data_IF_582629643781
#
_entry.id   IF_582629643781
#
_cell.length_a   1.000
_cell.length_b   1.000
_cell.length_c   1.000
_cell.angle_alpha   90.00
_cell.angle_beta   90.00
_cell.angle_gamma   90.00
#
_symmetry.space_group_name_H-M   'P 1'
#
loop_
_entity.id
_entity.type
_entity.pdbx_description
1 polymer ?
#
# COMPACT_ATOMS: atom_id res chain seq x y z
N UNK A 1 15.27 5.95 -6.68
CA UNK A 1 14.66 6.15 -5.35
C UNK A 1 14.28 4.60 -5.46
N UNK A 2 15.46 4.31 -3.95
CA UNK A 2 15.20 3.04 -3.25
C UNK A 2 13.63 3.13 -2.98
N UNK A 3 13.04 2.07 -3.32
CA UNK A 3 11.30 2.00 -2.64
C UNK A 3 11.64 1.43 -1.14
N UNK A 4 12.01 2.60 -0.03
CA UNK A 4 12.22 2.55 1.34
C UNK A 4 10.56 2.24 1.97
N UNK A 5 9.41 1.37 1.35
CA UNK A 5 8.37 1.25 1.47
C UNK A 5 9.06 -0.43 1.53
N UNK A 6 9.33 -1.01 0.69
CA UNK A 6 9.46 -2.76 0.83
C UNK A 6 10.00 -3.15 2.23
N UNK A 7 11.29 -2.29 2.52
CA UNK A 7 11.80 -2.87 4.39
C UNK A 7 11.27 -2.56 5.56
N UNK A 8 9.95 -1.62 5.26
CA UNK A 8 9.18 -1.19 6.54
C UNK A 8 7.60 -1.75 6.18
N UNK A 9 7.32 -1.91 5.14
CA UNK A 9 6.39 -3.10 4.60
C UNK A 9 6.73 -4.36 5.36
N UNK A 10 7.92 -4.65 4.96
CA UNK A 10 8.04 -6.40 5.59
C UNK A 10 8.37 -6.53 7.39
N UNK A 11 9.09 -5.13 7.82
CA UNK A 11 9.49 -4.85 8.97
C UNK A 11 7.29 -5.12 9.86
N UNK A 12 6.70 -3.59 9.34
CA UNK A 12 5.49 -3.88 9.64
C UNK A 12 4.55 -5.15 9.52
N UNK A 13 4.63 -5.63 8.68
CA UNK A 13 3.83 -7.11 8.62
C UNK A 13 4.70 -8.32 9.31
N UNK A 14 5.70 -8.65 9.48
CA UNK A 14 6.05 -9.55 9.96
C UNK A 14 5.91 -8.97 12.26
N UNK A 15 5.48 -7.75 12.67
CA UNK A 15 4.92 -7.09 13.26
C UNK A 15 3.39 -7.33 14.04
N UNK A 16 2.32 -7.17 12.50
CA UNK A 16 1.49 -7.33 12.89
C UNK A 16 0.27 -8.33 12.35
N UNK A 17 1.69 -9.81 12.18
CA UNK A 17 0.88 -11.11 11.68
C UNK A 17 0.86 -11.96 13.22
N UNK A 18 0.28 -12.15 13.79
CA UNK A 18 0.36 -13.50 15.06
C UNK A 18 0.73 -14.24 14.03
N UNK A 19 0.61 -14.85 13.06
CA UNK A 19 1.27 -15.98 12.77
C UNK A 19 3.20 -15.73 12.88
N UNK A 20 3.78 -14.76 12.65
CA UNK A 20 5.18 -14.28 11.91
C UNK A 20 5.83 -14.09 13.57
N UNK A 21 5.03 -13.73 14.52
CA UNK A 21 5.61 -13.95 16.08
C UNK A 21 6.67 -14.91 16.34
N UNK A 22 6.06 -16.03 16.14
CA UNK A 22 7.49 -17.19 15.93
C UNK A 22 8.45 -17.16 15.42
N UNK A 23 8.56 -16.26 14.26
CA UNK A 23 9.50 -16.78 13.42
C UNK A 23 10.77 -15.29 13.63
N UNK A 24 10.44 -14.45 14.16
CA UNK A 24 11.67 -13.40 14.61
C UNK A 24 13.17 -13.55 14.59
N UNK A 25 13.43 -14.65 15.06
CA UNK A 25 14.90 -15.54 15.16
C UNK A 25 15.42 -15.61 13.56
N UNK A 26 14.61 -16.39 12.86
CA UNK A 26 15.96 -16.97 11.48
C UNK A 26 15.58 -15.55 10.65
N UNK A 27 14.72 -14.40 10.52
CA UNK A 27 15.11 -13.17 9.34
C UNK A 27 16.14 -12.37 9.37
N UNK A 28 16.41 -12.07 10.67
CA UNK A 28 17.80 -11.47 10.95
C UNK A 28 18.93 -12.21 9.48
N UNK A 29 19.04 -13.40 9.41
CA UNK A 29 19.90 -13.67 8.43
C UNK A 29 19.76 -13.90 6.80
N UNK A 30 18.50 -13.38 6.59
CA UNK A 30 18.06 -13.51 5.18
C UNK A 30 18.18 -12.06 4.42
N UNK A 31 18.14 -10.78 5.07
CA UNK A 31 18.64 -9.73 4.40
C UNK A 31 19.98 -9.46 3.83
N UNK A 32 20.85 -10.53 4.09
CA UNK A 32 22.41 -10.60 3.48
C UNK A 32 22.86 -11.08 2.29
N UNK A 33 22.37 -11.72 1.76
CA UNK A 33 22.35 -12.49 0.13
C UNK A 33 21.98 -12.39 -0.77
N UNK A 34 22.25 -11.74 -1.67
CA UNK A 34 22.16 -11.08 -3.46
C UNK A 34 21.45 -12.42 -3.45
N UNK A 35 20.67 -12.76 -3.83
CA UNK A 35 20.05 -14.52 -4.59
C UNK A 35 19.73 -13.70 -5.75
N UNK A 36 20.12 -13.47 -7.02
CA UNK A 36 20.22 -13.61 -8.05
C UNK A 36 19.69 -14.47 -9.30
N UNK A 37 18.04 -14.20 -9.42
CA UNK A 37 16.99 -15.14 -9.42
C UNK A 37 17.07 -15.36 -11.21
N UNK A 38 17.38 -16.68 -11.85
CA UNK A 38 17.49 -16.99 -13.04
C UNK A 38 16.43 -17.61 -13.73
N UNK A 39 15.57 -16.68 -14.81
CA UNK A 39 14.05 -16.97 -15.12
C UNK A 39 14.34 -18.46 -15.60
N UNK A 40 13.49 -19.20 -15.39
CA UNK A 40 13.09 -20.35 -15.52
C UNK A 40 11.50 -20.30 -16.55
N UNK A 41 11.41 -20.99 -17.20
CA UNK A 41 9.98 -21.36 -18.05
C UNK A 41 9.67 -22.35 -17.56
N UNK A 42 8.34 -22.92 -17.77
CA UNK A 42 7.23 -23.52 -17.21
C UNK A 42 7.09 -25.05 -17.99
N UNK A 43 8.37 -25.83 -18.43
CA UNK A 43 8.30 -27.56 -18.15
C UNK A 43 9.40 -28.01 -17.79
N UNK A 44 9.81 -28.34 -16.26
CA UNK A 44 10.22 -29.17 -16.21
C UNK A 44 9.97 -29.90 -14.40
N UNK A 45 9.54 -30.59 -14.21
CA UNK A 45 9.46 -30.92 -12.91
C UNK A 45 10.84 -31.51 -12.61
N UNK A 46 11.52 -30.42 -11.72
CA UNK A 46 12.56 -30.64 -11.32
C UNK A 46 12.35 -30.47 -9.68
N UNK A 47 12.30 -31.96 -8.68
CA UNK A 47 12.95 -32.08 -7.44
C UNK A 47 13.77 -31.59 -6.84
N UNK A 48 13.59 -30.00 -6.71
CA UNK A 48 14.89 -29.57 -6.17
C UNK A 48 15.14 -29.81 -4.76
N UNK A 49 15.41 -30.61 -4.19
CA UNK A 49 15.52 -30.50 -2.44
C UNK A 49 16.17 -29.14 -1.88
N UNK A 50 15.53 -28.37 -1.64
CA UNK A 50 15.20 -27.01 -1.12
C UNK A 50 15.92 -27.08 0.38
N UNK A 51 16.71 -26.21 0.92
CA UNK A 51 17.71 -26.56 2.18
C UNK A 51 16.07 -25.75 2.79
N UNK A 52 15.70 -26.24 4.33
CA UNK A 52 14.52 -26.01 5.23
C UNK A 52 14.33 -24.64 5.20
N UNK A 53 15.24 -23.52 5.18
CA UNK A 53 15.61 -22.10 5.31
C UNK A 53 14.93 -21.59 3.98
N UNK A 54 15.03 -22.25 2.67
CA UNK A 54 14.61 -21.78 1.27
C UNK A 54 13.39 -22.02 1.17
N UNK A 55 12.66 -23.28 1.95
CA UNK A 55 11.58 -23.91 1.60
C UNK A 55 10.49 -23.03 2.52
N UNK A 56 10.90 -22.55 3.86
CA UNK A 56 10.54 -21.50 4.79
C UNK A 56 10.67 -19.87 3.96
N UNK A 57 11.57 -19.71 3.18
CA UNK A 57 11.36 -18.19 2.66
C UNK A 57 10.34 -18.65 1.69
N UNK A 58 10.08 -19.40 1.05
CA UNK A 58 9.48 -19.08 -0.34
C UNK A 58 7.86 -19.43 0.29
N UNK A 59 7.37 -20.58 1.44
CA UNK A 59 6.19 -20.71 2.12
C UNK A 59 5.71 -18.96 2.42
N UNK A 60 7.08 -18.47 3.02
CA UNK A 60 5.96 -17.26 4.04
C UNK A 60 6.11 -16.63 2.61
N UNK A 61 7.05 -16.18 1.49
CA UNK A 61 6.34 -15.38 0.26
C UNK A 61 5.26 -15.23 -0.41
N UNK A 62 4.81 -16.72 -0.71
CA UNK A 62 3.59 -17.00 -0.99
C UNK A 62 2.29 -16.63 -0.18
N UNK A 63 2.20 -16.72 1.58
CA UNK A 63 1.13 -16.33 2.34
C UNK A 63 1.70 -14.87 1.99
N UNK A 64 2.62 -14.30 2.84
CA UNK A 64 2.50 -12.84 2.20
C UNK A 64 1.78 -12.11 1.38
N UNK A 65 1.78 -12.64 0.11
CA UNK A 65 1.31 -12.68 -1.94
C UNK A 65 -0.17 -13.07 -1.52
N UNK A 66 -0.59 -13.73 -0.85
CA UNK A 66 -2.12 -14.09 -0.43
C UNK A 66 -2.83 -13.10 0.15
N UNK A 67 -1.67 -12.68 1.19
CA UNK A 67 -2.91 -11.99 1.88
C UNK A 67 -2.81 -10.60 1.60
N UNK A 68 -1.83 -9.67 1.19
CA UNK A 68 -1.50 -8.46 0.35
C UNK A 68 -1.50 -7.92 -1.04
N UNK A 69 -1.42 -9.08 -1.79
CA UNK A 69 -1.34 -8.67 -3.11
C UNK A 69 -2.67 -8.87 -3.44
N UNK A 70 -2.90 -7.28 -4.36
CA UNK A 70 -4.36 -6.97 -5.42
C UNK A 70 -3.64 -7.15 -6.68
N UNK A 71 -4.46 -6.33 -7.33
CA UNK A 71 -4.19 -6.14 -8.92
C UNK A 71 -5.09 -5.19 -9.23
N UNK A 72 -4.20 -3.81 -10.02
CA UNK A 72 -5.01 -2.70 -10.57
C UNK A 72 -4.95 -2.77 -11.90
N UNK A 73 -6.27 -2.30 -12.72
CA UNK A 73 -6.18 -2.21 -13.96
C UNK A 73 -6.38 -0.41 -14.17
N UNK A 74 -5.35 -0.29 -14.97
CA UNK A 74 -4.77 0.58 -15.70
C UNK A 74 -5.54 0.96 -17.18
N UNK A 75 -6.78 1.91 -17.65
CA UNK A 75 -7.16 2.20 -18.62
C UNK A 75 -6.65 3.21 -19.21
N UNK A 76 -6.33 3.36 -20.30
CA UNK A 76 -5.72 4.72 -21.21
C UNK A 76 -6.94 4.52 -22.28
N UNK A 77 -7.10 6.03 -22.48
CA UNK A 77 -8.12 6.44 -23.80
C UNK A 77 -7.24 7.29 -24.00
N UNK A 78 -7.10 6.66 -25.83
CA UNK A 78 -6.66 7.95 -27.11
C UNK A 78 -7.39 9.22 -27.04
N UNK A 79 -7.00 10.28 -26.89
CA UNK A 79 -7.46 11.34 -27.41
C UNK A 79 -8.00 11.64 -29.24
N UNK A 80 -7.12 10.93 -29.31
CA UNK A 80 -6.85 11.10 -31.19
C UNK A 80 -7.24 10.23 -31.95
N UNK A 81 -7.43 8.88 -31.73
CA UNK A 81 -7.86 7.51 -32.66
C UNK A 81 -9.43 7.16 -31.64
N UNK A 82 -10.00 7.04 -30.29
CA UNK A 82 -10.68 6.73 -29.05
C UNK A 82 -10.26 5.15 -29.13
N UNK A 83 -9.01 4.85 -29.18
CA UNK A 83 -8.69 3.45 -28.62
C UNK A 83 -8.29 3.35 -27.18
N UNK A 84 -8.56 2.11 -26.68
CA UNK A 84 -8.78 2.00 -25.44
C UNK A 84 -7.70 1.09 -25.07
N UNK A 85 -6.41 1.40 -23.84
CA UNK A 85 -5.49 -0.25 -23.77
C UNK A 85 -5.72 -0.06 -22.13
N UNK A 86 -5.34 -1.18 -21.71
CA UNK A 86 -5.82 -1.62 -20.65
C UNK A 86 -4.51 -2.50 -20.36
N UNK A 87 -3.82 -2.23 -18.42
CA UNK A 87 -2.68 -2.67 -18.52
C UNK A 87 -3.06 -3.36 -17.05
N UNK A 88 -2.82 -4.53 -16.51
CA UNK A 88 -3.04 -5.46 -15.04
C UNK A 88 -1.35 -5.19 -14.20
N UNK A 89 -1.51 -4.45 -13.24
CA UNK A 89 -0.30 -4.34 -12.16
C UNK A 89 -0.74 -4.98 -11.14
N UNK A 90 0.19 -5.69 -10.47
CA UNK A 90 0.04 -6.62 -9.09
C UNK A 90 0.73 -5.41 -8.33
N UNK A 91 -0.20 -4.71 -7.07
CA UNK A 91 0.43 -4.43 -5.93
C UNK A 91 0.24 -4.71 -4.73
N UNK A 92 1.33 -4.24 -3.72
CA UNK A 92 1.17 -4.69 -2.16
C UNK A 92 0.54 -3.75 -1.54
N UNK A 93 0.56 -2.39 -1.54
CA UNK A 93 0.11 -1.00 -0.87
C UNK A 93 -0.41 -0.73 -1.90
N UNK A 94 -1.25 0.06 -1.59
CA UNK A 94 -2.22 1.77 -2.09
C UNK A 94 -1.69 2.86 -1.98
N UNK A 95 -0.75 3.61 -2.45
CA UNK A 95 -0.07 4.68 -2.40
C UNK A 95 -1.01 6.01 -2.57
N UNK A 96 -2.07 6.44 -1.54
CA UNK A 96 -2.81 7.27 -2.09
C UNK A 96 -2.29 8.82 -2.10
N UNK A 97 -2.54 9.56 -2.96
CA UNK A 97 -2.48 11.00 -2.88
C UNK A 97 -3.33 11.97 -2.22
N UNK A 98 -2.91 12.89 -1.34
CA UNK A 98 -3.75 13.82 -0.30
C UNK A 98 -3.52 14.90 -1.36
N UNK A 99 -5.44 15.83 -1.07
CA UNK A 99 -5.51 16.83 -1.69
C UNK A 99 -4.86 17.67 -0.89
N UNK A 100 -4.60 18.84 -1.86
CA UNK A 100 -3.84 19.86 -1.62
C UNK A 100 -5.31 21.09 -1.23
N UNK A 101 -6.01 21.36 -0.18
CA UNK A 101 -6.72 22.48 -0.04
C UNK A 101 -6.07 23.84 1.07
N UNK A 102 -6.67 24.85 0.45
CA UNK A 102 -6.35 25.78 0.79
C UNK A 102 -7.23 27.16 2.00
N UNK A 103 -7.89 25.94 2.56
CA UNK A 103 -9.34 26.40 3.47
C UNK A 103 -10.34 25.26 4.02
N UNK A 104 -9.83 25.27 5.69
CA UNK A 104 -10.62 25.25 6.70
C UNK A 104 -11.70 23.75 7.31
N UNK A 105 -11.50 22.55 5.69
CA UNK A 105 -12.22 21.53 5.61
C UNK A 105 -11.20 19.93 6.00
N UNK A 106 -11.82 19.30 6.51
CA UNK A 106 -11.04 18.23 6.61
C UNK A 106 -10.97 17.19 5.61
N UNK A 107 -9.64 16.46 5.26
CA UNK A 107 -9.66 15.71 4.30
C UNK A 107 -9.88 13.77 4.81
N UNK A 108 -10.76 13.42 4.11
CA UNK A 108 -11.16 11.54 4.13
C UNK A 108 -10.67 10.89 3.28
N UNK A 109 -9.85 9.73 4.01
CA UNK A 109 -9.38 8.54 3.08
C UNK A 109 -10.67 8.50 1.84
N UNK A 110 -11.78 8.51 2.00
CA UNK A 110 -12.40 8.20 0.86
C UNK A 110 -12.28 9.43 -0.12
N UNK A 111 -11.79 10.50 -0.29
CA UNK A 111 -11.62 11.82 -0.89
C UNK A 111 -9.93 11.45 -1.77
N UNK A 112 -9.36 10.62 -0.54
CA UNK A 112 -7.79 10.10 -1.02
C UNK A 112 -7.83 9.14 -1.83
N UNK A 113 -8.98 8.19 -1.98
CA UNK A 113 -9.34 6.78 -2.83
C UNK A 113 -10.00 7.40 -4.18
N UNK A 114 -11.12 8.43 -4.33
CA UNK A 114 -11.35 9.28 -5.26
C UNK A 114 -10.36 9.90 -6.24
N UNK A 115 -9.78 10.62 -5.19
CA UNK A 115 -8.04 10.98 -6.31
C UNK A 115 -7.30 10.09 -6.86
N UNK A 116 -7.05 8.87 -6.02
CA UNK A 116 -6.68 7.92 -6.56
C UNK A 116 -6.93 7.13 -7.90
N UNK A 117 -8.65 7.36 -7.69
CA UNK A 117 -9.25 6.50 -8.93
C UNK A 117 -9.63 7.86 -10.08
N UNK A 118 -9.28 8.82 -10.03
CA UNK A 118 -10.12 9.60 -10.87
C UNK A 118 -9.18 9.54 -11.81
N UNK A 119 -10.03 9.86 -13.34
CA UNK A 119 -9.29 10.31 -14.89
C UNK A 119 -8.37 11.22 -14.67
N UNK A 120 -7.14 11.00 -14.87
CA UNK A 120 -6.23 12.05 -14.82
C UNK A 120 -5.52 12.29 -16.74
N UNK A 121 -5.74 13.51 -17.23
CA UNK A 121 -5.16 13.70 -18.47
C UNK A 121 -4.00 13.95 -18.52
N UNK A 122 -3.40 12.74 -19.31
CA UNK A 122 -1.69 13.30 -19.33
C UNK A 122 -1.42 14.24 -20.32
N UNK A 123 -0.72 14.97 -20.45
CA UNK A 123 -0.11 16.46 -20.86
C UNK A 123 0.72 15.92 -21.78
N UNK A 124 1.38 17.04 -22.45
CA UNK A 124 2.79 16.30 -23.88
C UNK A 124 3.74 16.19 -23.13
N UNK A 125 4.14 16.57 -21.79
CA UNK A 125 5.74 15.78 -21.48
C UNK A 125 5.28 14.73 -21.01
N UNK A 126 4.09 14.06 -20.43
CA UNK A 126 3.85 12.67 -19.75
C UNK A 126 3.24 12.06 -20.94
N UNK A 127 2.98 12.08 -22.43
CA UNK A 127 1.91 11.87 -23.71
C UNK A 127 2.34 10.02 -23.86
N UNK A 128 1.40 9.16 -23.48
CA UNK A 128 2.11 7.46 -23.77
C UNK A 128 2.19 7.84 -25.18
N UNK A 129 2.75 6.57 -26.05
CA UNK A 129 2.92 6.04 -27.12
C UNK A 129 1.38 5.15 -27.59
N UNK A 130 0.63 5.51 -28.50
CA UNK A 130 -0.61 5.14 -28.55
C UNK A 130 -0.09 3.94 -29.59
N UNK A 131 -0.50 2.57 -29.30
CA UNK A 131 -0.46 2.05 -30.22
C UNK A 131 -0.81 1.89 -31.99
N UNK A 132 -2.21 2.68 -31.69
CA UNK A 132 -2.77 2.52 -32.86
C UNK A 132 -2.10 3.75 -33.67
N UNK A 133 -1.66 4.91 -33.49
CA UNK A 133 -1.48 5.85 -34.11
C UNK A 133 0.25 6.20 -34.03
N UNK A 134 0.72 4.90 -33.44
CA UNK A 134 2.13 4.77 -33.18
C UNK A 134 2.58 6.11 -33.15
N UNK A 135 2.50 6.57 -32.16
CA UNK A 135 3.05 8.29 -31.94
C UNK A 135 2.78 8.81 -30.26
N UNK A 136 3.09 9.67 -29.79
CA UNK A 136 2.86 10.12 -28.68
C UNK A 136 2.00 10.72 -28.58
N UNK A 137 0.50 10.80 -27.66
CA UNK A 137 -0.78 11.12 -27.91
C UNK A 137 -1.11 11.86 -26.41
N UNK A 138 -1.84 12.98 -26.72
CA UNK A 138 -2.50 13.22 -25.43
C UNK A 138 -3.50 11.96 -25.11
N UNK A 139 -3.84 11.49 -23.97
CA UNK A 139 -4.82 10.68 -23.80
C UNK A 139 -4.83 10.77 -22.05
N UNK A 140 -5.62 10.09 -22.04
CA UNK A 140 -6.72 10.00 -19.93
C UNK A 140 -6.44 8.77 -19.80
N UNK A 141 -6.05 8.90 -18.61
CA UNK A 141 -5.79 7.44 -17.92
C UNK A 141 -6.58 7.02 -16.17
N UNK A 142 -7.06 6.25 -15.73
CA UNK A 142 -7.58 5.60 -14.81
C UNK A 142 -7.25 4.31 -14.67
N UNK A 143 -6.91 4.31 -13.38
CA UNK A 143 -7.11 3.49 -11.82
C UNK A 143 -7.81 2.92 -11.42
N UNK A 144 -8.02 1.67 -11.47
CA UNK A 144 -9.56 0.47 -10.49
C UNK A 144 -8.52 -0.55 -10.56
N UNK A 145 -8.88 -1.21 -9.16
CA UNK A 145 -9.29 -2.02 -8.25
C UNK A 145 -9.62 -3.02 -9.19
N UNK A 146 -8.83 -3.86 -9.71
CA UNK A 146 -9.34 -5.41 -10.29
C UNK A 146 -9.42 -6.60 -9.31
N UNK A 147 -8.56 -6.77 -8.74
CA UNK A 147 -8.75 -7.77 -7.48
C UNK A 147 -8.44 -6.89 -5.78
N UNK A 148 -9.29 -7.31 -4.70
CA UNK A 148 -8.79 -6.98 -3.68
C UNK A 148 -7.96 -8.18 -2.76
N UNK A 149 -7.21 -7.63 -2.23
CA UNK A 149 -6.56 -8.20 -1.55
C UNK A 149 -7.27 -8.82 -0.24
N UNK A 150 -6.99 -9.56 0.67
CA UNK A 150 -7.55 -9.59 2.10
C UNK A 150 -7.20 -8.83 3.01
N UNK A 151 -5.97 -8.21 3.27
CA UNK A 151 -5.67 -7.31 3.67
C UNK A 151 -5.01 -5.72 3.12
N UNK A 152 -5.63 -4.53 2.89
CA UNK A 152 -5.37 -3.65 2.13
C UNK A 152 -4.58 -2.66 2.96
N UNK A 153 -3.00 -2.35 2.76
CA UNK A 153 -2.70 -1.95 2.65
C UNK A 153 -2.77 -0.17 2.42
N UNK A 154 -3.05 1.05 2.81
CA UNK A 154 -3.12 2.29 2.31
C UNK A 154 -1.60 3.16 3.03
N UNK A 155 -1.00 3.79 2.12
CA UNK A 155 0.04 4.49 2.26
C UNK A 155 -0.34 5.87 2.33
N UNK A 156 -0.59 6.93 3.01
CA UNK A 156 -0.79 8.15 2.51
C UNK A 156 0.16 8.79 2.08
N UNK A 157 0.86 9.29 1.02
CA UNK A 157 1.77 10.35 0.57
C UNK A 157 2.10 11.19 0.83
N UNK A 158 1.99 11.50 1.98
CA UNK A 158 2.56 12.95 3.11
C UNK A 158 3.61 13.81 2.09
N UNK A 159 4.53 12.88 1.57
CA UNK A 159 5.69 13.47 1.33
C UNK A 159 6.07 14.28 -0.18
N UNK A 160 5.86 15.56 -0.40
CA UNK A 160 5.52 16.18 -1.68
C UNK A 160 7.06 16.90 -2.28
N UNK A 161 7.44 16.66 -3.24
CA UNK A 161 8.67 17.96 -3.51
C UNK A 161 7.89 19.26 -3.68
N UNK A 162 8.03 20.39 -2.84
CA UNK A 162 8.00 21.51 -3.27
C UNK A 162 9.23 22.12 -3.69
N UNK A 163 9.62 23.42 -4.64
CA UNK A 163 10.19 24.04 -5.75
C UNK A 163 11.36 24.34 -5.10
N UNK A 164 11.80 23.91 -3.53
CA UNK A 164 13.16 24.00 -2.90
C UNK A 164 13.52 22.77 -2.27
N UNK A 165 12.29 22.01 -1.25
CA UNK A 165 12.41 21.00 -0.60
C UNK A 165 11.34 20.25 -0.40
N UNK A 166 11.76 19.16 -0.14
CA UNK A 166 10.48 18.23 -0.01
C UNK A 166 10.06 17.83 1.58
N UNK A 167 8.30 18.36 1.38
CA UNK A 167 7.60 18.74 2.50
C UNK A 167 6.83 17.81 2.80
N UNK A 168 6.48 17.53 4.54
CA UNK A 168 5.78 16.67 4.96
C UNK A 168 4.46 17.32 4.66
N UNK A 169 2.96 16.75 4.03
CA UNK A 169 1.92 17.40 4.57
C UNK A 169 1.70 17.06 5.95
N UNK A 170 1.39 17.82 6.74
CA UNK A 170 0.41 17.84 7.79
C UNK A 170 -1.27 17.79 8.19
N UNK A 171 -1.88 18.10 6.86
CA UNK A 171 -3.03 17.22 6.56
C UNK A 171 -3.87 16.01 7.52
N UNK A 172 -4.95 16.60 8.56
CA UNK A 172 -5.38 15.63 9.31
C UNK A 172 -6.21 14.92 8.29
N UNK A 173 -6.02 13.35 7.48
CA UNK A 173 -6.82 12.61 7.27
C UNK A 173 -7.76 11.54 8.03
N UNK A 174 -8.94 12.24 8.07
CA UNK A 174 -10.28 11.35 8.47
C UNK A 174 -10.15 9.61 8.06
N UNK A 175 -10.24 8.82 8.72
CA UNK A 175 -10.66 7.64 8.17
C UNK A 175 -11.31 6.59 9.13
N UNK A 176 -12.61 6.22 8.14
CA UNK A 176 -13.52 4.97 9.08
C UNK A 176 -12.70 3.85 9.90
N UNK A 177 -13.13 3.90 11.08
CA UNK A 177 -12.46 2.29 11.82
C UNK A 177 -13.01 0.81 11.52
N UNK A 178 -14.69 1.07 11.09
CA UNK A 178 -14.92 -0.44 10.36
C UNK A 178 -15.86 0.29 9.32
N UNK A 179 -16.11 -1.16 8.42
CA UNK A 179 -17.15 -0.57 7.34
C UNK A 179 -17.14 0.56 6.31
N UNK A 180 -15.46 0.18 5.69
CA UNK A 180 -14.94 1.06 4.52
C UNK A 180 -15.28 0.16 3.40
N UNK A 181 -16.36 0.80 2.51
CA UNK A 181 -16.38 0.37 1.53
C UNK A 181 -15.57 0.60 0.15
N UNK A 182 -15.45 -0.20 -0.54
CA UNK A 182 -14.53 -0.38 -1.55
C UNK A 182 -14.89 -0.60 -2.70
N UNK A 183 -16.60 -0.90 -2.90
CA UNK A 183 -17.03 -1.38 -3.80
C UNK A 183 -17.02 -0.03 -5.17
N UNK A 184 -17.40 1.25 -5.01
CA UNK A 184 -16.80 2.73 -5.57
C UNK A 184 -15.77 2.30 -6.66
N UNK A 185 -14.83 1.60 -6.22
CA UNK A 185 -13.26 1.15 -6.70
C UNK A 185 -13.23 0.13 -7.53
N UNK A 186 -14.05 -1.17 -7.70
CA UNK A 186 -13.70 -2.62 -8.51
C UNK A 186 -14.60 -3.26 -8.79
N UNK A 187 -14.84 -4.45 -9.14
CA UNK A 187 -16.05 -5.06 -9.56
C UNK A 187 -16.90 -5.83 -8.66
N UNK A 188 -16.76 -5.68 -6.99
CA UNK A 188 -17.37 -6.32 -6.24
C UNK A 188 -16.76 -5.40 -5.11
N UNK A 189 -18.18 -5.30 -4.06
CA UNK A 189 -18.64 -5.04 -2.83
C UNK A 189 -17.96 -5.57 -1.84
N UNK A 190 -16.75 -5.26 -0.74
CA UNK A 190 -16.00 -5.32 0.43
C UNK A 190 -16.21 -4.17 1.09
N UNK A 191 -16.33 -4.60 2.20
CA UNK A 191 -16.18 -4.14 3.63
C UNK A 191 -14.42 -4.72 4.51
N UNK A 192 -13.97 -3.30 4.66
CA UNK A 192 -12.99 -3.58 5.39
C UNK A 192 -12.89 -2.52 6.78
N UNK A 193 -12.37 -3.39 7.84
CA UNK A 193 -11.98 -2.93 9.14
C UNK A 193 -10.79 -2.59 9.37
N UNK A 194 -10.35 -1.63 10.19
CA UNK A 194 -8.64 -1.06 10.26
C UNK A 194 -8.42 -1.67 11.65
N UNK A 195 -7.39 -2.61 11.39
CA UNK A 195 -6.66 -3.11 12.61
C UNK A 195 -5.43 -2.76 13.26
N UNK A 196 -4.53 -1.55 12.20
CA UNK A 196 -3.58 -1.05 12.42
C UNK A 196 -3.71 0.21 11.86
N UNK A 197 -2.46 1.25 12.18
CA UNK A 197 -1.92 2.51 11.96
C UNK A 197 -0.53 2.61 12.49
N UNK A 198 0.61 2.61 11.55
CA UNK A 198 1.67 3.29 11.33
C UNK A 198 1.89 5.00 11.61
N UNK A 199 1.80 4.96 12.44
CA UNK A 199 2.03 6.67 12.38
C UNK A 199 3.82 7.26 12.29
N UNK A 200 4.01 8.23 11.62
CA UNK A 200 5.61 9.10 11.45
C UNK A 200 5.11 10.46 12.35
N UNK A 201 5.88 10.68 13.18
CA UNK A 201 6.31 11.93 13.91
C UNK A 201 7.42 12.70 13.28
N UNK A 202 7.72 14.16 13.12
CA UNK A 202 8.78 13.96 12.49
C UNK A 202 8.81 14.86 10.85
N UNK A 203 9.82 14.70 10.58
CA UNK A 203 10.57 15.31 9.02
C UNK A 203 11.20 14.37 7.99
N UNK A 204 10.93 14.67 6.73
CA UNK A 204 11.63 13.44 5.35
C UNK A 204 12.78 12.98 5.89
N UNK A 205 13.52 13.46 7.03
CA UNK A 205 14.93 12.96 7.28
C UNK A 205 15.32 12.24 8.01
N UNK A 206 14.26 12.85 9.54
CA UNK A 206 14.92 12.15 10.31
C UNK A 206 12.84 12.32 10.92
N UNK A 207 12.60 11.23 11.89
CA UNK A 207 11.82 11.11 12.58
C UNK A 207 11.50 9.77 13.28
N UNK A 208 10.39 9.35 14.24
CA UNK A 208 10.02 8.38 15.17
C UNK A 208 8.60 7.84 14.51
N UNK A 209 8.56 6.17 14.22
CA UNK A 209 7.71 6.00 14.25
C UNK A 209 6.93 4.78 15.08
N UNK A 210 5.54 5.13 14.96
CA UNK A 210 5.16 4.20 16.66
C UNK A 210 3.91 3.26 15.53
N UNK A 211 3.14 2.62 16.05
CA UNK A 211 2.15 1.53 15.78
C UNK A 211 1.23 1.71 16.83
N UNK A 212 -0.02 1.79 16.57
CA UNK A 212 -1.77 1.72 17.48
C UNK A 212 -2.20 -0.02 16.45
N UNK A 213 -2.61 -0.64 17.29
CA UNK A 213 -2.98 -1.91 16.63
C UNK A 213 -3.98 -2.32 17.39
N UNK A 214 -5.00 -2.64 17.19
CA UNK A 214 -6.40 -3.18 17.34
C UNK A 214 -5.43 -4.90 18.02
N UNK A 215 -6.14 -5.03 19.51
CA UNK A 215 -6.10 -6.55 20.40
C UNK A 215 -6.40 -7.58 19.12
N UNK A 216 -6.27 -8.70 19.46
CA UNK A 216 -6.96 -9.85 18.51
C UNK A 216 -7.89 -10.68 18.84
N UNK A 217 -7.95 -10.27 20.19
CA UNK A 217 -9.64 -10.24 20.79
C UNK A 217 -10.56 -9.40 20.42
N UNK A 218 -9.89 -8.26 20.11
CA UNK A 218 -11.24 -6.63 19.42
C UNK A 218 -11.06 -6.26 21.04
N UNK A 219 -9.98 -6.31 22.61
CA UNK A 219 -10.83 -6.19 23.75
C UNK A 219 -10.59 -4.30 23.56
N UNK A 220 -9.29 -3.96 23.04
CA UNK A 220 -9.01 -2.41 22.55
C UNK A 220 -8.05 -2.36 22.03
N UNK A 221 -7.13 -0.94 21.66
CA UNK A 221 -6.10 -0.36 20.73
C UNK A 221 -4.82 -0.07 21.63
N UNK A 222 -3.66 -0.25 21.01
CA UNK A 222 -2.57 -0.32 22.20
C UNK A 222 -1.73 0.65 20.72
N UNK A 223 -1.32 1.59 21.54
CA UNK A 223 0.02 2.00 21.05
C UNK A 223 1.75 1.61 21.91
N UNK A 224 2.17 1.00 20.54
CA UNK A 224 3.15 0.10 20.29
C UNK A 224 4.27 1.70 20.02
N UNK A 225 5.32 1.64 21.31
CA UNK A 225 6.51 2.49 20.86
C UNK A 225 7.64 2.36 21.26
N UNK A 226 8.29 1.59 20.23
CA UNK A 226 9.84 0.90 20.76
C UNK A 226 9.73 -0.23 21.92
N UNK A 227 10.19 -0.23 22.98
CA UNK A 227 10.00 -1.22 23.80
C UNK A 227 8.62 -0.77 24.86
N UNK A 228 7.73 -0.19 24.62
CA UNK A 228 6.64 0.45 24.83
C UNK A 228 5.75 0.33 24.78
N UNK A 229 4.33 -0.04 25.75
CA UNK A 229 3.17 -0.81 24.81
C UNK A 229 2.02 0.13 25.97
N UNK A 230 1.38 1.00 25.73
CA UNK A 230 0.27 1.63 26.17
C UNK A 230 -0.83 1.91 26.26
N UNK A 231 -2.09 1.26 26.49
CA UNK A 231 -3.30 1.61 25.94
C UNK A 231 -3.87 3.05 25.15
N UNK A 232 -4.60 2.92 24.43
CA UNK A 232 -5.16 3.77 23.58
C UNK A 232 -6.34 4.17 22.85
N UNK A 233 -7.30 5.57 23.02
CA UNK A 233 -8.56 5.47 23.03
C UNK A 233 -8.39 5.35 21.25
N UNK A 234 -9.97 4.85 20.56
CA UNK A 234 -10.04 5.30 19.25
C UNK A 234 -9.75 6.68 18.76
N UNK A 235 -10.57 7.68 19.30
CA UNK A 235 -9.97 9.41 19.13
C UNK A 235 -8.55 9.35 19.25
N UNK A 236 -7.74 9.02 19.45
CA UNK A 236 -6.16 8.98 19.16
C UNK A 236 -5.95 8.63 17.93
N UNK A 237 -6.86 7.77 17.29
CA UNK A 237 -6.11 7.02 16.23
C UNK A 237 -6.11 7.65 15.25
N UNK A 238 -6.85 9.11 15.18
CA UNK A 238 -7.21 10.21 13.24
C UNK A 238 -6.22 11.34 14.17
N UNK A 239 -5.02 11.18 13.64
CA UNK A 239 -4.06 12.07 13.62
C UNK A 239 -3.26 12.45 12.02
N UNK A 240 -2.58 13.49 11.90
CA UNK A 240 -1.72 14.11 10.78
C UNK A 240 -0.64 13.26 10.98
N UNK A 241 -0.28 12.59 12.09
CA UNK A 241 0.80 11.22 12.61
C UNK A 241 0.27 10.11 11.49
N UNK A 242 -1.02 9.69 11.13
CA UNK A 242 -1.12 8.39 10.78
C UNK A 242 -0.62 8.41 9.16
N UNK A 243 0.10 7.46 8.76
CA UNK A 243 1.03 7.10 7.60
C UNK A 243 0.87 5.82 6.87
N UNK A 244 0.36 5.38 7.46
CA UNK A 244 -0.34 3.95 6.91
C UNK A 244 -1.08 3.41 7.62
N UNK A 245 -2.40 2.71 7.06
CA UNK A 245 -3.30 2.47 7.49
C UNK A 245 -3.68 0.69 7.00
N UNK A 246 -3.88 -0.02 7.76
CA UNK A 246 -4.18 -1.59 7.49
C UNK A 246 -5.31 -1.56 7.84
N UNK A 247 -6.20 -2.40 6.65
CA UNK A 247 -7.47 -2.69 6.81
C UNK A 247 -7.40 -4.45 6.47
N UNK A 248 -8.58 -4.93 7.45
CA UNK A 248 -8.57 -6.30 6.76
C UNK A 248 -10.30 -6.33 6.03
N UNK A 249 -10.19 -7.29 5.32
CA UNK A 249 -11.74 -7.77 5.00
C UNK A 249 -12.62 -8.26 6.10
N UNK A 250 -13.80 -7.96 6.01
CA UNK A 250 -14.53 -8.13 7.01
C UNK A 250 -15.00 -9.57 6.34
N UNK A 251 -15.21 -10.68 7.28
CA UNK A 251 -15.45 -12.09 6.82
C UNK A 251 -16.98 -11.96 6.39
#
# INVERSE_FOLDING_TARGET
>A
MYNLTFPLFLSICLFLSPLCLHLSASISLCLLLPVSIPSLSPSLSVSISLSPSLSVSISLCLCVSDLFSGQLRSSLHCSVCSHYSTCFDVFGDLSLPIPKRSAGGGVSLRECLDLFSQEEKLDEDNAPMCERCNRRTESTKRLTIQRFPQVIVMHLNRFALSRYAVCKSSVCVSFPLAGLDMGSYGPVDFLYDLYAVCNHSGTVNMGHYTAFCLDDDGSGWYCYNDSTVTPVSENQLQSSQAYVLFYQRRK
#
